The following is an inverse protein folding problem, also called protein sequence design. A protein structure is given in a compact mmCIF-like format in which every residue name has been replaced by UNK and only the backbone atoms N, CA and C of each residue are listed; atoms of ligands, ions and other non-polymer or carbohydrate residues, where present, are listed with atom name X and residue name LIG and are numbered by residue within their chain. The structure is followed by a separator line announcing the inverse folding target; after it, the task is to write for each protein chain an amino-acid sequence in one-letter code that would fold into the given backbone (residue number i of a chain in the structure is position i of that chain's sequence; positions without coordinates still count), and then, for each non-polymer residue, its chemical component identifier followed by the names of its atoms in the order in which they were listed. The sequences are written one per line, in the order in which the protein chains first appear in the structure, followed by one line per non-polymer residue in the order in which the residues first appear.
data_IF_821934464099
#
_entry.id   IF_821934464099
#
_cell.length_a   1.000
_cell.length_b   1.000
_cell.length_c   1.000
_cell.angle_alpha   90.00
_cell.angle_beta   90.00
_cell.angle_gamma   90.00
#
_symmetry.space_group_name_H-M   'P 1'
#
loop_
_entity.id
_entity.type
_entity.pdbx_description
1 polymer ?
#
# COMPACT_ATOMS: atom_id res chain seq x y z
N UNK A 1 -26.15 -12.87 5.94
CA UNK A 1 -25.24 -12.62 4.87
C UNK A 1 -23.83 -12.84 5.28
N UNK A 2 -22.76 -13.53 4.63
CA UNK A 2 -21.71 -13.98 4.97
C UNK A 2 -20.69 -13.11 3.96
N UNK A 3 -20.02 -11.83 5.09
CA UNK A 3 -19.32 -11.23 3.95
C UNK A 3 -17.94 -11.79 4.25
N UNK A 4 -16.77 -12.68 2.86
CA UNK A 4 -15.89 -13.16 2.66
C UNK A 4 -15.14 -12.29 2.24
N UNK A 5 -13.67 -12.17 3.28
CA UNK A 5 -12.49 -11.58 3.11
C UNK A 5 -11.35 -12.30 2.38
N UNK A 6 -10.35 -11.80 1.71
CA UNK A 6 -9.39 -12.28 1.17
C UNK A 6 -8.10 -11.44 1.46
N UNK A 7 -7.07 -11.66 1.67
CA UNK A 7 -5.72 -11.34 1.89
C UNK A 7 -5.32 -10.92 -0.03
N UNK A 8 -5.19 -9.90 0.18
CA UNK A 8 -5.02 -8.74 -1.03
C UNK A 8 -3.48 -7.81 -0.59
N UNK A 9 -2.75 -8.16 -1.62
CA UNK A 9 -1.50 -7.27 -1.54
C UNK A 9 -1.69 -5.59 -1.90
N UNK A 10 -1.49 -4.69 -1.14
CA UNK A 10 -1.22 -3.07 -1.58
C UNK A 10 -0.26 -2.80 -1.56
N UNK A 11 -0.13 -2.01 -2.85
CA UNK A 11 1.57 -1.01 -2.99
C UNK A 11 0.81 0.53 -3.10
N UNK A 12 1.64 1.14 -2.18
CA UNK A 12 1.46 2.29 -1.37
C UNK A 12 2.76 3.18 -1.72
N UNK A 13 2.96 4.08 -2.89
CA UNK A 13 3.22 5.07 -3.07
C UNK A 13 3.48 6.46 -2.16
N UNK A 14 4.39 6.88 -1.23
CA UNK A 14 4.02 8.22 -0.52
C UNK A 14 5.55 8.67 -0.49
N UNK A 15 5.58 9.87 0.10
CA UNK A 15 6.86 10.83 0.48
C UNK A 15 6.49 10.76 1.92
N UNK A 16 7.95 10.72 2.84
CA UNK A 16 8.35 10.60 3.91
C UNK A 16 7.70 12.49 4.46
N UNK A 17 8.11 13.34 3.59
CA UNK A 17 8.13 14.62 3.97
C UNK A 17 6.47 15.35 3.54
N UNK A 18 6.20 15.95 4.13
CA UNK A 18 4.75 16.15 3.97
C UNK A 18 4.81 18.01 3.94
N UNK A 19 5.73 18.71 4.03
CA UNK A 19 6.12 19.96 4.60
C UNK A 19 6.86 20.69 2.82
N UNK A 20 6.94 19.81 2.28
CA UNK A 20 7.25 20.55 0.59
C UNK A 20 6.52 19.97 -0.40
N UNK A 21 6.53 20.29 -1.83
CA UNK A 21 6.08 20.65 -2.93
C UNK A 21 6.62 18.93 -2.92
N UNK A 22 5.92 17.68 -3.42
CA UNK A 22 6.09 16.24 -3.58
C UNK A 22 6.71 16.52 -5.23
N UNK A 23 7.99 16.10 -4.73
CA UNK A 23 9.19 15.37 -5.85
C UNK A 23 9.17 13.85 -6.84
N UNK A 24 9.05 13.56 -7.62
CA UNK A 24 8.89 12.40 -8.34
C UNK A 24 9.65 11.46 -7.92
N UNK A 25 11.28 12.36 -7.71
CA UNK A 25 12.74 11.62 -7.37
C UNK A 25 12.53 10.70 -5.53
N UNK A 26 11.60 11.44 -5.06
CA UNK A 26 11.24 11.23 -3.66
C UNK A 26 10.15 10.17 -3.21
N UNK A 27 9.02 9.68 -4.00
CA UNK A 27 8.09 8.73 -4.12
C UNK A 27 9.26 7.39 -3.55
N UNK A 28 8.63 6.73 -2.16
CA UNK A 28 8.94 5.37 -2.05
C UNK A 28 7.72 4.83 -1.79
N UNK A 29 8.08 3.48 -2.31
CA UNK A 29 6.61 2.39 -1.74
C UNK A 29 7.21 1.41 -0.77
N UNK A 30 5.85 0.81 -0.05
CA UNK A 30 5.65 -0.24 0.65
C UNK A 30 4.96 -1.31 0.20
N UNK A 31 4.44 -2.27 0.72
CA UNK A 31 3.77 -3.30 0.70
C UNK A 31 2.78 -3.38 1.96
N UNK A 32 1.69 -3.82 1.34
CA UNK A 32 0.34 -4.18 2.45
C UNK A 32 -0.09 -5.34 2.60
N UNK A 33 -0.03 -6.51 2.91
CA UNK A 33 -0.93 -7.28 3.01
C UNK A 33 -2.60 -7.39 3.76
N UNK A 34 -3.33 -7.17 3.17
CA UNK A 34 -4.95 -6.74 4.10
C UNK A 34 -5.97 -7.80 3.79
N UNK A 35 -6.28 -8.27 4.63
CA UNK A 35 -7.95 -8.55 5.01
C UNK A 35 -8.51 -8.11 4.83
N UNK A 36 -9.17 -8.33 3.60
CA UNK A 36 -10.57 -7.15 3.31
C UNK A 36 -11.08 -8.05 1.65
N UNK A 37 -12.78 -7.57 1.71
CA UNK A 37 -13.63 -8.07 1.10
C UNK A 37 -13.53 -7.87 -0.20
N UNK A 38 -13.19 -6.29 -0.49
CA UNK A 38 -12.92 -5.70 -1.64
C UNK A 38 -11.78 -4.71 -1.87
N UNK A 39 -11.47 -4.19 -3.49
CA UNK A 39 -10.15 -3.60 -3.04
C UNK A 39 -10.14 -2.13 -2.61
N UNK A 40 -11.80 -1.44 -3.00
CA UNK A 40 -12.17 -0.05 -2.21
C UNK A 40 -12.18 0.08 -1.05
N UNK A 41 -12.34 -1.29 -0.44
CA UNK A 41 -12.15 -1.07 1.61
C UNK A 41 -10.44 -1.61 1.80
N UNK A 42 -9.49 -2.12 1.43
CA UNK A 42 -8.50 -2.24 1.16
C UNK A 42 -7.45 -0.95 1.05
N UNK A 43 -8.18 -0.31 0.15
CA UNK A 43 -7.71 1.39 -0.30
C UNK A 43 -8.03 2.19 1.34
N UNK A 44 -9.55 2.26 1.39
CA UNK A 44 -9.68 2.89 2.80
C UNK A 44 -8.38 2.40 3.98
N UNK A 45 -8.79 1.46 4.12
CA UNK A 45 -7.75 0.79 5.42
C UNK A 45 -6.91 1.12 5.43
N UNK A 46 -5.33 0.68 4.12
CA UNK A 46 -4.52 1.14 3.86
C UNK A 46 -4.14 2.92 4.01
N UNK A 47 -5.12 3.50 3.54
CA UNK A 47 -4.74 4.67 4.06
C UNK A 47 -4.97 5.14 5.22
N UNK A 48 -5.81 4.50 6.11
CA UNK A 48 -6.12 5.14 7.86
C UNK A 48 -5.20 4.43 8.74
N UNK A 49 -4.12 2.86 8.15
CA UNK A 49 -3.65 2.36 8.80
C UNK A 49 -1.95 3.42 8.67
N UNK A 50 -1.99 3.87 7.29
CA UNK A 50 -0.73 5.02 7.74
C UNK A 50 -0.83 6.20 7.80
N UNK A 51 -1.72 6.93 8.09
CA UNK A 51 -2.28 8.48 8.90
C UNK A 51 -2.25 7.88 10.13
N UNK A 52 -2.51 6.94 10.94
CA UNK A 52 -2.35 6.26 12.24
C UNK A 52 -0.97 6.43 12.69
N UNK A 53 -0.50 5.77 11.80
CA UNK A 53 1.65 5.32 12.57
C UNK A 53 2.15 5.71 11.66
N UNK A 54 2.42 6.95 10.91
CA UNK A 54 3.42 7.25 10.18
C UNK A 54 3.25 8.55 9.64
N UNK A 55 3.38 9.81 9.09
CA UNK A 55 2.95 10.94 8.96
C UNK A 55 3.16 11.43 7.25
N UNK A 56 3.40 10.13 6.92
CA UNK A 56 3.72 9.51 4.82
C UNK A 56 3.03 10.42 4.75
N UNK A 57 3.15 11.13 3.16
CA UNK A 57 2.11 11.71 2.30
C UNK A 57 1.97 10.76 1.31
N UNK A 58 0.82 9.81 1.37
CA UNK A 58 0.11 8.92 0.35
C UNK A 58 -0.46 9.54 -0.62
N UNK A 59 0.26 9.13 -1.74
CA UNK A 59 0.35 9.52 -3.12
C UNK A 59 -0.94 9.16 -4.00
N UNK A 60 -0.63 7.35 -3.57
CA UNK A 60 -1.17 6.36 -4.96
C UNK A 60 -1.49 4.86 -3.92
N UNK A 61 -2.36 4.25 -3.86
CA UNK A 61 -2.65 2.89 -3.62
C UNK A 61 -3.15 2.12 -5.11
N UNK A 62 -3.02 1.29 -5.24
CA UNK A 62 -2.92 0.13 -5.90
C UNK A 62 -2.74 -1.45 -5.13
N UNK A 63 -4.01 -2.22 -5.72
CA UNK A 63 -4.32 -3.57 -5.23
C UNK A 63 -3.23 -4.50 -6.56
N UNK A 64 -2.69 -5.63 -6.19
CA UNK A 64 -1.47 -6.32 -6.82
C UNK A 64 -2.44 -7.23 -7.32
N UNK A 65 -2.09 -7.74 -8.57
CA UNK A 65 -2.61 -9.07 -9.16
C UNK A 65 -1.65 -10.17 -8.40
N UNK A 66 -2.19 -11.50 -8.36
CA UNK A 66 -0.75 -12.39 -8.61
C UNK A 66 0.54 -12.16 -8.76
N UNK A 67 0.35 -12.06 -10.55
CA UNK A 67 1.79 -11.81 -11.13
C UNK A 67 2.25 -10.85 -11.18
N UNK A 68 1.63 -9.95 -10.67
CA UNK A 68 2.26 -8.11 -10.14
C UNK A 68 3.00 -8.34 -9.00
N UNK A 69 2.47 -9.42 -7.68
CA UNK A 69 3.43 -9.85 -6.39
C UNK A 69 4.28 -10.38 -6.74
N UNK A 70 4.17 -11.51 -7.77
CA UNK A 70 5.31 -12.46 -8.18
C UNK A 70 6.55 -11.37 -9.01
N UNK A 71 6.63 -10.94 -9.97
CA UNK A 71 7.13 -9.47 -10.53
C UNK A 71 7.67 -8.76 -9.14
N UNK A 72 7.11 -8.25 -8.40
CA UNK A 72 7.67 -7.35 -7.61
C UNK A 72 8.93 -8.33 -6.58
N UNK A 73 8.42 -9.58 -6.51
CA UNK A 73 9.22 -10.52 -5.40
C UNK A 73 11.03 -10.62 -6.00
N UNK A 74 10.80 -10.85 -7.57
CA UNK A 74 11.79 -11.32 -8.42
C UNK A 74 12.89 -9.77 -8.52
N UNK A 75 12.06 -8.72 -8.92
CA UNK A 75 12.67 -7.50 -9.67
C UNK A 75 12.87 -6.16 -8.42
N UNK A 76 12.21 -6.45 -7.29
CA UNK A 76 12.15 -5.09 -6.75
C UNK A 76 12.60 -5.54 -5.10
N UNK A 77 12.86 -4.99 -4.02
CA UNK A 77 12.80 -4.72 -2.76
C UNK A 77 11.04 -4.99 -2.58
N UNK A 78 10.52 -5.95 -2.63
CA UNK A 78 9.17 -6.35 -1.84
C UNK A 78 9.56 -7.02 -0.60
N UNK A 79 9.15 -6.14 0.43
CA UNK A 79 8.86 -6.88 1.93
C UNK A 79 7.42 -6.08 2.12
N UNK A 80 6.56 -6.90 2.95
CA UNK A 80 5.40 -6.53 3.76
C UNK A 80 5.80 -5.69 4.96
N UNK A 81 5.31 -4.07 5.07
CA UNK A 81 4.85 -3.46 6.20
C UNK A 81 4.01 -3.89 7.29
N UNK A 82 4.71 -4.31 8.30
CA UNK A 82 3.83 -3.87 10.06
C UNK A 82 3.69 -2.70 10.82
N UNK A 83 3.11 -2.36 11.48
CA UNK A 83 3.02 -1.61 12.51
C UNK A 83 2.74 -1.60 13.49
#
# INVERSE_FOLDING_TARGET
MLVVNYRMIFKVFYQKDNTRSPRRETTDALYLDLDVATKEEGVILARELLAKNTAYHVEFIDSLSDESVEYEKETGVFEITSF
#
